data_IF_422337408494
#
_entry.id   IF_422337408494
#
_cell.length_a   1.000
_cell.length_b   1.000
_cell.length_c   1.000
_cell.angle_alpha   90.00
_cell.angle_beta   90.00
_cell.angle_gamma   90.00
#
_symmetry.space_group_name_H-M   'P 1'
#
loop_
_entity.id
_entity.type
_entity.pdbx_description
1 polymer ?
#
# COMPACT_ATOMS: atom_id res chain seq x y z
N UNK A 1 -26.91 18.32 4.82
CA UNK A 1 -26.97 18.50 6.16
C UNK A 1 -26.98 17.00 6.70
N UNK A 2 -25.91 17.19 7.32
CA UNK A 2 -25.62 16.17 8.15
C UNK A 2 -26.68 15.37 9.34
N UNK A 3 -27.30 14.80 9.59
CA UNK A 3 -27.89 13.87 10.39
C UNK A 3 -27.10 13.58 11.93
N UNK A 4 -27.10 14.60 12.70
CA UNK A 4 -26.10 13.91 14.02
C UNK A 4 -27.11 13.50 14.58
N UNK A 5 -26.39 11.95 14.51
CA UNK A 5 -27.01 10.77 15.00
C UNK A 5 -27.03 11.30 15.94
N UNK A 6 -27.31 11.11 17.45
CA UNK A 6 -27.56 11.39 18.85
C UNK A 6 -26.83 9.97 18.80
N UNK A 7 -25.54 10.15 19.10
CA UNK A 7 -24.78 8.74 19.77
C UNK A 7 -25.01 8.36 20.82
N UNK A 8 -25.68 6.99 21.33
CA UNK A 8 -25.76 6.31 22.68
C UNK A 8 -24.52 6.88 23.22
N UNK A 9 -24.78 6.67 24.44
CA UNK A 9 -23.45 7.33 25.30
C UNK A 9 -22.30 5.68 25.17
N UNK A 10 -23.13 4.59 24.55
CA UNK A 10 -22.25 3.47 25.06
C UNK A 10 -21.61 3.48 23.18
N UNK A 11 -21.90 4.14 22.58
CA UNK A 11 -21.62 4.46 21.45
C UNK A 11 -19.91 5.46 21.52
N UNK A 12 -20.75 6.10 22.22
CA UNK A 12 -19.59 7.39 22.32
C UNK A 12 -18.01 6.85 22.95
N UNK A 13 -18.54 5.70 24.35
CA UNK A 13 -17.46 4.95 24.69
C UNK A 13 -17.01 4.16 24.21
N UNK A 14 -17.60 3.71 23.33
CA UNK A 14 -17.02 2.70 22.05
C UNK A 14 -16.07 3.42 21.52
N UNK A 15 -16.51 4.38 21.07
CA UNK A 15 -15.09 5.95 20.05
C UNK A 15 -13.78 5.88 21.19
N UNK A 16 -14.01 6.45 22.31
CA UNK A 16 -12.93 6.69 23.07
C UNK A 16 -11.91 5.72 23.31
N UNK A 17 -12.49 4.67 23.75
CA UNK A 17 -11.84 3.31 23.97
C UNK A 17 -11.07 3.02 22.83
N UNK A 18 -11.61 3.15 21.15
CA UNK A 18 -10.95 2.81 20.37
C UNK A 18 -9.71 3.63 20.11
N UNK A 19 -10.25 4.84 19.90
CA UNK A 19 -9.35 6.10 19.81
C UNK A 19 -8.11 5.79 20.65
N UNK A 20 -8.37 5.39 22.34
CA UNK A 20 -7.17 5.44 23.05
C UNK A 20 -6.50 4.25 22.98
N UNK A 21 -7.21 2.85 21.90
CA UNK A 21 -6.47 2.00 21.88
C UNK A 21 -5.46 2.16 20.72
N UNK A 22 -5.89 2.91 19.75
CA UNK A 22 -4.97 3.10 18.44
C UNK A 22 -4.03 4.15 18.94
N UNK A 23 -3.94 5.13 19.17
CA UNK A 23 -3.55 6.09 20.10
C UNK A 23 -1.51 5.75 20.85
N UNK A 24 -2.38 4.57 21.98
CA UNK A 24 -1.60 3.96 23.06
C UNK A 24 -0.91 3.04 22.06
N UNK A 25 -1.24 2.15 21.23
CA UNK A 25 -0.88 1.44 20.19
C UNK A 25 0.78 2.41 19.30
N UNK A 26 0.56 3.16 18.80
CA UNK A 26 1.55 4.38 18.34
C UNK A 26 2.51 4.57 19.62
N UNK A 27 2.06 4.68 20.41
CA UNK A 27 2.89 5.75 21.44
C UNK A 27 3.65 4.47 21.87
N UNK A 28 3.49 3.35 21.86
CA UNK A 28 4.79 2.23 22.34
C UNK A 28 5.93 1.52 20.81
N UNK A 29 4.63 1.60 20.07
CA UNK A 29 5.22 0.84 19.04
C UNK A 29 5.99 1.32 18.20
N UNK A 30 5.79 2.96 17.66
CA UNK A 30 6.55 3.50 16.90
C UNK A 30 7.98 3.79 17.64
N UNK A 31 7.84 4.86 18.68
CA UNK A 31 9.17 4.93 19.31
C UNK A 31 10.02 3.81 19.66
N UNK A 32 9.31 2.61 19.88
CA UNK A 32 9.80 1.74 19.96
C UNK A 32 10.78 1.08 18.86
N UNK A 33 10.27 1.27 17.85
CA UNK A 33 10.64 0.96 16.33
C UNK A 33 12.11 1.51 16.12
N UNK A 34 11.70 2.87 16.10
CA UNK A 34 13.13 3.94 15.99
C UNK A 34 13.75 3.85 17.01
N UNK A 35 13.72 3.47 17.85
CA UNK A 35 15.33 2.73 19.22
C UNK A 35 15.93 1.92 18.36
N UNK A 36 14.85 0.88 18.47
CA UNK A 36 15.80 -0.44 18.16
C UNK A 36 16.44 -0.33 16.86
N UNK A 37 16.09 0.34 15.77
CA UNK A 37 16.75 0.91 14.51
C UNK A 37 18.11 1.69 14.36
N UNK A 38 17.99 2.18 15.36
CA UNK A 38 18.81 3.28 16.05
C UNK A 38 20.28 2.44 16.75
N UNK A 39 19.78 1.38 17.66
CA UNK A 39 20.34 0.83 18.20
C UNK A 39 21.20 -0.25 17.57
N UNK A 40 20.63 -0.62 16.00
CA UNK A 40 21.05 -1.67 15.03
C UNK A 40 21.88 -0.97 14.23
N UNK A 41 21.92 0.76 14.08
CA UNK A 41 22.55 1.22 12.85
C UNK A 41 24.01 0.79 12.99
N UNK A 42 24.95 0.69 13.71
CA UNK A 42 25.92 -0.65 13.63
C UNK A 42 25.66 -1.32 12.74
N UNK A 43 24.98 -1.98 12.70
CA UNK A 43 24.81 -3.45 11.82
C UNK A 43 24.51 -2.86 10.13
N UNK A 44 24.22 -1.84 10.40
CA UNK A 44 23.86 -1.33 8.99
C UNK A 44 25.50 -0.72 8.07
N UNK A 45 26.56 -0.16 8.93
CA UNK A 45 27.73 -0.82 8.00
C UNK A 45 28.50 -1.89 8.28
N UNK A 46 28.41 -2.59 9.31
CA UNK A 46 29.11 -3.85 8.98
C UNK A 46 28.78 -4.92 8.40
N UNK A 47 27.64 -5.26 8.55
CA UNK A 47 26.78 -6.14 8.10
C UNK A 47 25.12 -6.04 7.84
N UNK A 48 25.17 -5.09 6.64
CA UNK A 48 24.50 -4.19 5.95
C UNK A 48 22.68 -5.14 5.58
N UNK A 49 23.24 -6.42 5.06
CA UNK A 49 22.08 -7.90 4.68
C UNK A 49 21.88 -8.26 6.23
N UNK A 50 22.02 -8.33 7.08
CA UNK A 50 21.61 -8.72 8.35
C UNK A 50 20.62 -7.38 8.71
N UNK A 51 21.46 -6.30 8.61
CA UNK A 51 20.38 -5.25 9.45
C UNK A 51 19.06 -4.83 8.51
N UNK A 52 19.15 -4.73 7.14
CA UNK A 52 17.80 -5.02 6.48
C UNK A 52 17.32 -6.57 6.41
N UNK A 53 17.20 -7.39 7.24
CA UNK A 53 16.84 -8.45 7.25
C UNK A 53 15.38 -8.18 8.86
N UNK A 54 16.72 -7.64 9.83
CA UNK A 54 15.99 -7.10 11.18
C UNK A 54 15.43 -5.71 10.74
N UNK A 55 15.21 -5.12 10.14
CA UNK A 55 14.52 -3.77 9.72
C UNK A 55 13.03 -4.54 9.55
N UNK A 56 13.03 -5.02 8.08
CA UNK A 56 12.08 -5.58 7.33
C UNK A 56 10.98 -6.46 8.07
N UNK A 57 11.73 -7.15 9.27
CA UNK A 57 11.13 -7.99 10.09
C UNK A 57 10.53 -6.79 11.26
N UNK A 58 10.95 -5.77 11.54
CA UNK A 58 10.37 -5.04 12.73
C UNK A 58 9.23 -4.23 12.05
N UNK A 59 9.65 -4.12 10.56
CA UNK A 59 8.50 -3.11 9.35
C UNK A 59 7.38 -3.70 9.41
N UNK A 60 7.54 -5.13 9.29
CA UNK A 60 6.61 -6.13 9.36
C UNK A 60 5.67 -6.28 10.73
N UNK A 61 6.11 -6.22 11.70
CA UNK A 61 5.84 -6.64 13.32
C UNK A 61 4.89 -4.71 13.21
N UNK A 62 5.75 -3.90 12.83
CA UNK A 62 4.29 -2.79 13.14
C UNK A 62 3.61 -2.96 12.38
N UNK A 63 3.46 -3.09 10.87
CA UNK A 63 2.34 -3.16 9.82
C UNK A 63 1.18 -4.09 10.30
N UNK A 64 2.07 -5.06 11.27
CA UNK A 64 0.95 -6.20 11.68
C UNK A 64 0.25 -5.01 12.88
N UNK A 65 0.06 -4.10 13.45
CA UNK A 65 -0.34 -3.31 14.47
C UNK A 65 -1.26 -2.55 13.64
N UNK A 66 -0.60 -1.85 12.55
CA UNK A 66 -1.41 -1.08 11.52
C UNK A 66 -2.90 -1.42 10.91
N UNK A 67 -2.82 -3.23 10.50
CA UNK A 67 -3.26 -4.19 10.10
C UNK A 67 -4.46 -4.71 10.98
N UNK A 68 -4.26 -4.80 12.67
CA UNK A 68 -5.13 -4.59 13.92
C UNK A 68 -5.77 -3.64 13.92
N UNK A 69 -5.91 -2.33 13.38
CA UNK A 69 -6.79 -1.37 13.52
C UNK A 69 -8.20 -1.52 12.80
N UNK A 70 -8.09 -1.97 11.34
CA UNK A 70 -9.27 -2.14 10.76
C UNK A 70 -9.69 -3.55 11.36
N UNK A 71 -9.00 -5.14 11.61
CA UNK A 71 -9.45 -6.17 11.57
C UNK A 71 -10.62 -5.99 13.25
N UNK A 72 -9.71 -5.06 14.44
CA UNK A 72 -10.20 -4.79 15.45
C UNK A 72 -11.49 -4.36 15.31
N UNK A 73 -11.99 -3.61 14.23
CA UNK A 73 -13.07 -2.45 14.11
C UNK A 73 -14.30 -3.35 13.57
N UNK A 74 -14.09 -4.61 12.84
CA UNK A 74 -15.01 -5.62 12.04
C UNK A 74 -14.61 -4.48 10.37
N UNK A 75 -13.55 -4.34 10.24
CA UNK A 75 -13.23 -4.27 8.82
C UNK A 75 -12.40 -5.06 8.05
N UNK A 76 -13.19 -5.75 7.32
CA UNK A 76 -12.68 -7.39 6.67
C UNK A 76 -12.15 -7.06 5.33
N UNK A 77 -11.28 -7.90 4.98
CA UNK A 77 -10.74 -7.93 3.00
C UNK A 77 -11.36 -9.18 2.97
N UNK A 78 -11.95 -8.87 1.92
CA UNK A 78 -12.18 -10.08 0.98
C UNK A 78 -11.41 -9.84 -0.44
N UNK A 79 -10.71 -11.06 -0.67
CA UNK A 79 -9.88 -10.96 -1.64
C UNK A 79 -10.39 -11.99 -3.02
N UNK A 80 -9.81 -11.87 -4.30
CA UNK A 80 -10.52 -13.13 -5.18
C UNK A 80 -9.88 -11.95 -6.63
N UNK A 81 -9.77 -13.24 -7.64
CA UNK A 81 -9.15 -13.07 -8.82
C UNK A 81 -7.98 -13.79 -9.27
N UNK A 82 -7.07 -12.96 -10.17
CA UNK A 82 -5.94 -14.18 -9.78
C UNK A 82 -4.90 -14.20 -8.98
N UNK A 83 -3.89 -15.68 -8.95
CA UNK A 83 -3.66 -16.03 -7.76
C UNK A 83 -2.15 -14.77 -7.63
N UNK A 84 -2.07 -14.56 -6.40
CA UNK A 84 -1.06 -13.73 -5.51
C UNK A 84 0.05 -14.19 -5.42
N UNK A 85 0.18 -15.70 -5.33
CA UNK A 85 1.54 -16.41 -5.10
C UNK A 85 2.49 -16.17 -6.31
N UNK A 86 1.45 -16.38 -7.26
CA UNK A 86 2.66 -16.57 -8.42
C UNK A 86 3.18 -15.08 -8.60
N UNK A 87 3.20 -14.20 -8.40
CA UNK A 87 4.26 -13.14 -8.03
C UNK A 87 4.62 -11.98 -6.65
N UNK A 88 4.17 -12.75 -5.89
CA UNK A 88 4.50 -11.97 -4.15
C UNK A 88 5.92 -12.56 -4.02
N UNK A 89 6.71 -13.21 -4.48
CA UNK A 89 8.77 -13.40 -4.64
C UNK A 89 9.16 -12.54 -5.48
N UNK A 90 8.39 -12.62 -6.90
CA UNK A 90 8.91 -11.54 -7.77
C UNK A 90 8.88 -10.40 -7.76
N UNK A 91 9.91 -9.50 -8.29
CA UNK A 91 9.69 -7.93 -8.47
C UNK A 91 7.96 -7.94 -9.25
N UNK A 92 7.43 -7.52 -8.75
CA UNK A 92 6.58 -6.85 -8.98
C UNK A 92 5.81 -5.54 -8.71
N UNK A 93 5.01 -4.71 -10.21
CA UNK A 93 4.55 -3.31 -9.69
C UNK A 93 3.17 -3.80 -9.32
N UNK A 94 2.70 -3.07 -8.40
CA UNK A 94 1.14 -3.17 -7.45
C UNK A 94 0.14 -1.78 -8.59
N UNK A 95 -0.42 -1.94 -9.17
CA UNK A 95 -1.36 -0.59 -9.60
C UNK A 95 -2.63 -0.80 -8.96
N UNK A 96 -3.16 0.26 -8.10
CA UNK A 96 -4.26 0.26 -7.57
C UNK A 96 -5.08 1.59 -7.97
N UNK A 97 -6.56 1.36 -7.66
CA UNK A 97 -7.25 2.86 -7.88
C UNK A 97 -7.10 3.30 -6.63
N UNK A 98 -8.07 4.48 -6.10
CA UNK A 98 -7.63 5.49 -5.15
C UNK A 98 -8.39 6.12 -4.69
N UNK A 99 -9.14 5.78 -3.52
CA UNK A 99 -10.44 5.79 -3.16
C UNK A 99 -10.78 7.16 -1.99
N UNK A 100 -9.07 6.01 -1.06
CA UNK A 100 -10.02 7.16 0.07
C UNK A 100 -8.46 7.12 1.29
N UNK A 101 -8.09 7.74 2.38
CA UNK A 101 -7.92 7.52 3.36
C UNK A 101 -7.31 5.72 4.00
N UNK A 102 -8.48 5.10 3.46
CA UNK A 102 -8.35 3.76 4.50
C UNK A 102 -7.45 2.68 3.25
N UNK A 103 -7.73 3.06 2.04
CA UNK A 103 -6.54 1.80 1.14
C UNK A 103 -5.64 1.61 1.56
N UNK A 104 -4.73 2.54 1.63
CA UNK A 104 -2.88 2.29 2.19
C UNK A 104 -3.29 1.16 3.56
N UNK A 105 -3.73 1.64 4.23
CA UNK A 105 -4.32 0.71 5.97
C UNK A 105 -4.62 -0.80 5.52
N UNK A 106 -5.73 -0.94 4.61
CA UNK A 106 -6.37 -1.73 4.42
C UNK A 106 -5.40 -3.03 3.37
N UNK A 107 -4.48 -2.46 2.41
CA UNK A 107 -4.01 -3.00 2.08
C UNK A 107 -2.81 -3.48 2.66
N UNK A 108 -2.65 -3.12 4.13
CA UNK A 108 -1.09 -3.54 4.68
C UNK A 108 -1.61 -4.58 5.04
N UNK A 109 -2.92 -4.62 5.81
CA UNK A 109 -4.13 -5.93 6.36
C UNK A 109 -4.14 -6.86 5.50
N UNK A 110 -4.48 -6.67 4.37
CA UNK A 110 -4.03 -7.70 3.29
C UNK A 110 -3.05 -8.51 2.78
N UNK A 111 -1.96 -7.78 2.75
CA UNK A 111 -0.79 -8.19 3.07
C UNK A 111 0.09 -8.81 4.48
N UNK A 112 -1.00 -8.40 5.41
CA UNK A 112 -0.24 -8.30 6.57
C UNK A 112 -0.39 -10.54 6.50
N UNK A 113 -1.31 -11.00 6.37
CA UNK A 113 -1.14 -12.49 6.65
C UNK A 113 0.01 -13.05 5.67
N UNK A 114 0.54 -12.71 4.64
CA UNK A 114 1.44 -13.09 3.57
C UNK A 114 3.14 -12.55 4.55
N UNK A 115 3.93 -13.90 4.12
CA UNK A 115 5.26 -14.27 4.47
C UNK A 115 5.61 -13.13 3.44
N UNK A 116 6.92 -12.42 3.85
CA UNK A 116 7.94 -11.76 3.42
C UNK A 116 7.47 -10.50 2.47
N UNK A 117 6.54 -10.57 2.44
CA UNK A 117 5.22 -9.27 1.54
C UNK A 117 6.05 -7.88 1.91
N UNK A 118 5.22 -8.08 3.41
CA UNK A 118 6.00 -6.10 4.16
C UNK A 118 6.66 -6.04 4.47
N UNK A 119 7.61 -6.76 4.84
CA UNK A 119 9.14 -6.54 4.28
C UNK A 119 10.22 -5.99 2.94
N UNK A 120 9.22 -6.21 2.09
CA UNK A 120 10.14 -6.26 0.80
C UNK A 120 8.88 -5.41 -0.01
N UNK A 121 8.34 -4.73 0.39
CA UNK A 121 7.41 -3.48 -0.15
C UNK A 121 8.18 -2.19 0.06
N UNK A 122 7.71 -1.80 -1.12
CA UNK A 122 7.93 -0.14 -1.19
C UNK A 122 7.21 0.76 -1.84
N UNK A 123 6.48 1.59 -0.96
CA UNK A 123 5.31 2.64 -1.20
C UNK A 123 6.23 3.44 -1.67
N UNK A 124 4.98 4.45 -2.81
CA UNK A 124 5.14 5.50 -3.69
C UNK A 124 4.09 6.45 -3.09
N UNK A 125 4.86 7.43 -1.91
CA UNK A 125 3.84 8.03 -1.27
C UNK A 125 3.69 9.66 -1.33
N UNK A 126 2.99 10.13 -0.77
CA UNK A 126 2.91 12.23 -1.10
C UNK A 126 4.12 12.54 -0.26
N UNK A 127 5.30 13.20 -0.51
CA UNK A 127 6.27 13.74 0.55
C UNK A 127 5.40 14.18 1.85
N UNK A 128 3.85 14.93 2.43
CA UNK A 128 3.74 15.41 3.49
C UNK A 128 3.45 13.89 4.12
N UNK A 129 3.48 12.83 4.01
CA UNK A 129 3.14 11.39 4.96
C UNK A 129 4.34 11.75 5.60
N UNK A 130 6.14 11.91 5.05
CA UNK A 130 7.15 12.24 5.72
C UNK A 130 6.88 12.83 7.21
N UNK A 131 5.99 13.87 7.34
CA UNK A 131 5.99 14.37 8.50
C UNK A 131 4.70 13.46 9.24
N UNK A 132 4.41 12.63 9.35
CA UNK A 132 3.22 11.93 10.21
C UNK A 132 4.08 10.60 11.19
N UNK A 133 3.37 10.47 12.09
CA UNK A 133 4.29 9.24 12.95
C UNK A 133 4.71 7.89 11.91
N UNK A 134 4.06 8.03 10.81
CA UNK A 134 4.26 6.26 9.83
C UNK A 134 5.42 7.25 8.98
N UNK A 135 5.44 8.23 8.74
CA UNK A 135 6.86 8.71 8.16
C UNK A 135 8.05 8.69 8.10
N UNK A 136 7.97 8.34 9.15
CA UNK A 136 9.86 8.12 9.76
C UNK A 136 9.96 6.89 9.74
N UNK A 137 9.16 5.85 9.88
CA UNK A 137 8.98 4.30 10.18
C UNK A 137 9.45 4.20 8.42
N UNK A 138 8.38 4.82 7.60
CA UNK A 138 8.71 5.05 6.00
C UNK A 138 10.04 5.51 5.03
N UNK A 139 10.72 6.04 6.48
CA UNK A 139 11.86 6.73 6.15
C UNK A 139 13.03 5.99 5.92
N UNK A 140 12.90 5.38 7.18
CA UNK A 140 14.13 4.15 7.94
C UNK A 140 13.45 3.20 7.00
N UNK A 141 12.82 2.39 6.21
CA UNK A 141 12.20 1.71 5.60
C UNK A 141 12.49 1.97 3.69
N UNK A 142 13.10 3.48 4.00
CA UNK A 142 13.62 3.50 2.50
C UNK A 142 12.45 3.25 1.37
N UNK A 143 10.97 3.53 1.95
CA UNK A 143 10.02 4.03 1.02
C UNK A 143 10.64 5.19 0.17
N UNK A 144 9.42 6.04 -0.76
CA UNK A 144 9.87 6.44 -1.80
C UNK A 144 8.59 7.45 -1.42
N UNK A 145 9.29 8.93 -1.76
CA UNK A 145 8.33 10.43 -1.15
C UNK A 145 8.28 11.02 -2.40
N UNK A 146 7.14 11.15 -3.42
CA UNK A 146 6.71 11.93 -4.13
C UNK A 146 6.53 13.31 -3.87
N UNK A 147 7.11 14.94 -4.84
CA UNK A 147 6.11 16.24 -4.40
C UNK A 147 5.16 16.29 -5.45
N UNK A 148 4.12 15.88 -4.87
CA UNK A 148 2.91 16.68 -5.94
C UNK A 148 3.06 17.69 -6.29
N UNK A 149 3.10 18.06 -7.54
CA UNK A 149 2.70 19.55 -8.25
C UNK A 149 3.26 19.57 -10.12
N UNK A 150 2.54 20.36 -10.27
CA UNK A 150 2.74 20.39 -11.99
C UNK A 150 4.58 21.21 -12.16
N UNK A 151 5.27 21.94 -11.38
CA UNK A 151 6.13 22.29 -11.69
C UNK A 151 7.18 20.84 -11.29
N UNK A 152 7.11 20.31 -9.98
CA UNK A 152 7.95 19.15 -9.65
C UNK A 152 7.63 18.23 -10.14
N UNK A 153 6.71 18.01 -11.27
CA UNK A 153 7.04 16.36 -11.83
C UNK A 153 7.99 15.92 -12.97
N UNK A 154 8.91 16.44 -13.26
CA UNK A 154 9.69 16.11 -13.58
C UNK A 154 10.94 15.31 -12.99
N UNK A 155 11.40 16.41 -11.68
CA UNK A 155 12.05 16.37 -10.71
C UNK A 155 11.65 14.96 -9.98
N UNK A 156 10.59 15.22 -9.81
CA UNK A 156 9.82 13.43 -9.03
C UNK A 156 9.91 12.36 -10.02
N UNK A 157 9.77 12.22 -11.15
CA UNK A 157 10.34 11.55 -11.62
C UNK A 157 11.93 10.52 -11.82
N UNK A 158 12.70 12.01 -11.95
CA UNK A 158 13.59 11.78 -11.82
C UNK A 158 14.20 10.95 -10.58
N UNK A 159 13.98 11.69 -9.66
CA UNK A 159 14.30 11.26 -8.54
C UNK A 159 13.84 9.83 -7.90
N UNK A 160 12.74 9.65 -9.00
CA UNK A 160 11.75 8.27 -8.44
C UNK A 160 12.95 7.02 -9.11
N UNK A 161 13.28 7.44 -10.38
CA UNK A 161 14.38 6.69 -11.12
C UNK A 161 16.03 6.11 -10.09
N UNK A 162 16.22 7.69 -9.77
CA UNK A 162 17.77 7.29 -8.76
C UNK A 162 17.15 6.49 -7.99
N UNK A 163 15.99 7.14 -6.87
CA UNK A 163 16.18 5.87 -5.92
C UNK A 163 15.62 4.39 -6.32
N UNK A 164 14.87 3.90 -7.29
CA UNK A 164 15.29 2.55 -8.19
C UNK A 164 16.41 2.19 -8.06
N UNK A 165 17.77 3.08 -8.55
CA UNK A 165 18.48 2.23 -8.80
C UNK A 165 19.68 2.11 -7.47
N UNK A 166 19.03 3.54 -6.37
CA UNK A 166 20.13 3.13 -4.93
C UNK A 166 19.45 3.00 -3.93
N UNK A 167 17.97 2.68 -3.87
CA UNK A 167 17.62 1.99 -2.45
C UNK A 167 16.83 0.63 -3.23
N UNK A 168 15.80 0.55 -4.26
CA UNK A 168 14.65 -0.45 -4.37
C UNK A 168 15.80 -1.48 -5.18
N UNK A 169 16.36 -1.58 -5.78
CA UNK A 169 17.45 -2.36 -6.54
C UNK A 169 18.19 -3.21 -5.09
N UNK A 170 19.33 -2.26 -5.06
CA UNK A 170 20.43 -2.83 -4.09
C UNK A 170 19.62 -3.55 -2.48
N UNK A 171 18.12 -3.24 -2.10
CA UNK A 171 17.93 -3.95 -1.15
C UNK A 171 17.34 -5.25 -1.33
N UNK A 172 16.71 -5.45 -2.37
CA UNK A 172 16.31 -6.45 -3.33
C UNK A 172 14.90 -6.62 -2.90
N UNK A 173 14.29 -5.20 -2.77
CA UNK A 173 12.74 -5.30 -2.86
C UNK A 173 11.74 -6.06 -3.89
N UNK A 174 10.77 -6.39 -3.37
CA UNK A 174 10.25 -7.41 -4.71
C UNK A 174 8.96 -6.25 -5.04
N UNK A 175 8.55 -5.84 -4.01
CA UNK A 175 7.05 -5.17 -4.66
C UNK A 175 6.96 -3.61 -4.47
N UNK A 176 6.53 -2.89 -5.04
CA UNK A 176 6.48 -1.58 -5.60
C UNK A 176 4.51 -1.37 -5.54
N UNK A 177 4.24 -0.45 -4.30
CA UNK A 177 2.95 -0.09 -4.13
C UNK A 177 2.72 1.30 -5.17
N UNK A 178 2.11 1.47 -6.35
CA UNK A 178 2.00 2.95 -7.14
C UNK A 178 -0.01 3.03 -7.22
N UNK A 179 -0.26 4.45 -6.68
CA UNK A 179 -1.67 4.67 -6.89
C UNK A 179 -2.11 5.66 -8.15
N UNK A 180 -1.87 5.05 -9.63
CA UNK A 180 -1.24 6.34 -11.00
C UNK A 180 -2.29 7.10 -10.90
N UNK A 181 -3.89 7.23 -10.02
CA UNK A 181 -4.59 8.47 -9.79
C UNK A 181 -4.11 9.48 -9.46
N UNK A 182 -2.72 9.95 -8.43
CA UNK A 182 -2.01 10.65 -7.91
C UNK A 182 -2.54 11.06 -6.92
N UNK A 183 -3.80 11.12 -6.17
CA UNK A 183 -4.70 11.14 -4.56
C UNK A 183 -6.13 10.45 -4.64
N UNK A 184 -6.49 10.87 -3.58
CA UNK A 184 -8.17 10.21 -3.65
C UNK A 184 -8.63 10.51 -4.58
N UNK A 185 -10.05 9.69 -5.34
CA UNK A 185 -10.95 9.58 -6.15
C UNK A 185 -11.64 11.34 -5.77
N UNK A 186 -12.11 11.34 -4.87
CA UNK A 186 -13.23 12.40 -4.13
C UNK A 186 -12.78 13.90 -5.32
N UNK A 187 -11.20 13.44 -4.33
CA UNK A 187 -10.40 15.31 -4.72
C UNK A 187 -9.65 15.02 -6.32
N UNK A 188 -10.36 14.11 -6.83
CA UNK A 188 -9.61 13.78 -7.79
C UNK A 188 -10.40 14.28 -9.21
N UNK A 189 -11.74 13.45 -9.43
CA UNK A 189 -12.81 13.34 -9.99
C UNK A 189 -12.57 14.73 -11.00
N UNK A 190 -13.63 15.68 -10.75
CA UNK A 190 -13.92 17.16 -11.29
C UNK A 190 -12.70 17.04 -12.30
N UNK A 191 -11.41 17.52 -11.96
CA UNK A 191 -10.14 17.60 -12.08
C UNK A 191 -10.00 16.94 -13.45
N UNK A 192 -10.33 15.10 -13.17
CA UNK A 192 -10.24 14.24 -13.88
C UNK A 192 -11.01 14.53 -15.17
N UNK A 193 -12.39 14.76 -14.69
CA UNK A 193 -13.45 14.63 -15.73
C UNK A 193 -12.98 16.20 -17.13
N UNK A 194 -12.64 17.05 -16.54
CA UNK A 194 -12.30 18.63 -17.01
C UNK A 194 -10.84 17.97 -17.82
N UNK A 195 -9.71 16.95 -17.64
CA UNK A 195 -8.98 16.48 -18.68
C UNK A 195 -9.41 15.61 -19.31
N UNK A 196 -10.31 14.25 -19.24
CA UNK A 196 -11.12 13.46 -20.45
C UNK A 196 -11.51 14.37 -21.34
N UNK A 197 -12.36 15.79 -20.82
CA UNK A 197 -13.59 16.40 -22.02
C UNK A 197 -12.21 16.96 -22.94
N UNK A 198 -11.10 17.90 -22.55
CA UNK A 198 -10.52 18.66 -23.09
C UNK A 198 -9.41 17.70 -23.67
N UNK A 199 -8.95 16.42 -23.85
CA UNK A 199 -8.16 15.22 -24.22
C UNK A 199 -9.40 14.37 -25.45
N UNK A 200 -10.35 14.19 -25.43
CA UNK A 200 -11.60 13.49 -26.04
C UNK A 200 -11.22 11.90 -25.37
N UNK A 201 -11.04 11.76 -23.84
CA UNK A 201 -11.03 11.05 -23.35
C UNK A 201 -12.12 10.08 -22.56
N UNK A 202 -12.31 8.95 -22.49
CA UNK A 202 -14.07 8.91 -21.31
C UNK A 202 -14.00 9.06 -19.83
N UNK A 203 -15.10 10.02 -19.91
CA UNK A 203 -15.68 10.01 -18.70
C UNK A 203 -16.22 8.91 -17.46
N UNK A 204 -14.64 9.04 -16.87
CA UNK A 204 -14.77 7.72 -15.40
C UNK A 204 -15.74 8.78 -14.47
N UNK A 205 -16.16 7.78 -13.63
CA UNK A 205 -17.27 8.26 -12.33
C UNK A 205 -16.35 7.32 -11.16
N UNK A 206 -16.15 6.10 -10.92
CA UNK A 206 -15.88 5.55 -9.89
C UNK A 206 -14.14 5.38 -9.49
N UNK A 207 -13.69 5.98 -10.80
CA UNK A 207 -11.58 5.97 -10.95
C UNK A 207 -11.64 7.58 -11.71
N UNK A 208 -10.44 8.21 -11.34
CA UNK A 208 -10.16 8.93 -12.30
C UNK A 208 -8.54 9.09 -13.05
N UNK A 209 -8.64 9.50 -14.20
CA UNK A 209 -7.61 9.01 -14.78
C UNK A 209 -6.03 8.97 -14.53
N UNK A 210 -5.98 7.75 -14.27
CA UNK A 210 -4.18 8.09 -14.35
C UNK A 210 -3.11 8.86 -14.65
N UNK A 211 -2.14 9.57 -13.78
CA UNK A 211 -1.08 10.18 -14.07
C UNK A 211 0.08 9.17 -14.38
N UNK A 212 0.59 9.64 -15.97
CA UNK A 212 2.01 8.86 -16.14
C UNK A 212 2.76 8.74 -15.59
N UNK A 213 3.66 10.02 -15.13
CA UNK A 213 5.00 10.43 -14.78
C UNK A 213 5.59 9.09 -13.77
N UNK A 214 5.14 8.47 -12.60
CA UNK A 214 5.97 7.44 -11.90
C UNK A 214 5.82 6.07 -12.50
N UNK A 215 4.51 5.86 -13.43
CA UNK A 215 4.29 4.81 -14.43
C UNK A 215 5.70 4.56 -15.38
N UNK A 216 5.87 5.79 -16.22
CA UNK A 216 7.09 5.86 -17.13
C UNK A 216 8.28 5.63 -16.52
N UNK A 217 8.36 6.12 -15.52
CA UNK A 217 9.60 6.08 -14.57
C UNK A 217 10.28 4.97 -14.33
N UNK A 218 9.21 3.94 -13.71
CA UNK A 218 9.23 2.80 -13.39
C UNK A 218 9.16 1.62 -14.70
N UNK A 219 9.07 1.73 -15.40
CA UNK A 219 8.74 1.34 -17.15
C UNK A 219 10.12 1.51 -17.83
N UNK A 220 11.04 2.92 -17.58
CA UNK A 220 12.14 3.41 -18.46
C UNK A 220 13.45 2.08 -17.33
N UNK A 221 13.20 2.81 -16.11
CA UNK A 221 14.49 1.55 -15.11
C UNK A 221 14.45 0.07 -15.63
N UNK A 222 12.83 -0.12 -14.81
CA UNK A 222 12.78 -1.62 -14.51
C UNK A 222 12.42 -2.59 -15.74
N UNK A 223 11.43 -2.11 -16.70
CA UNK A 223 11.31 -2.77 -18.23
C UNK A 223 12.60 -3.47 -19.08
N UNK A 224 13.03 -4.36 -19.53
CA UNK A 224 14.09 -4.35 -20.76
C UNK A 224 13.63 -3.25 -22.15
N UNK A 225 14.68 -1.85 -22.42
CA UNK A 225 13.86 -1.49 -23.31
C UNK A 225 15.30 -2.11 -24.53
N UNK A 226 14.43 -2.72 -25.82
CA UNK A 226 15.02 -3.01 -27.32
C UNK A 226 16.53 -1.89 -27.48
N UNK A 227 15.85 -0.41 -27.48
CA UNK A 227 16.52 0.46 -27.98
C UNK A 227 17.18 0.77 -27.37
N UNK A 228 17.62 0.39 -25.85
CA UNK A 228 18.69 1.10 -25.22
C UNK A 228 19.43 -0.01 -24.76
N UNK A 229 20.57 -0.99 -25.33
CA UNK A 229 20.65 -2.10 -24.58
C UNK A 229 21.78 -1.99 -23.44
N UNK A 230 22.29 -0.75 -23.36
CA UNK A 230 23.99 -0.51 -22.54
C UNK A 230 23.19 0.12 -20.84
N UNK A 231 21.86 -0.01 -20.72
CA UNK A 231 21.31 0.66 -19.72
C UNK A 231 20.35 -0.87 -18.95
N UNK A 232 20.53 -1.92 -19.34
CA UNK A 232 19.63 -3.25 -19.01
C UNK A 232 20.48 -3.27 -17.52
N UNK A 233 19.57 -3.33 -16.73
CA UNK A 233 19.14 -4.18 -15.22
C UNK A 233 19.61 -5.65 -15.40
N UNK A 234 20.25 -6.15 -14.33
CA UNK A 234 20.06 -7.74 -14.68
C UNK A 234 18.68 -8.48 -14.59
N UNK A 235 18.72 -9.66 -15.66
CA UNK A 235 17.11 -9.75 -15.64
C UNK A 235 16.44 -10.24 -14.46
N UNK A 236 17.51 -10.76 -13.22
CA UNK A 236 16.63 -11.21 -12.18
C UNK A 236 15.97 -9.25 -10.38
N UNK A 237 16.56 -8.79 -11.53
CA UNK A 237 16.20 -6.98 -11.27
C UNK A 237 15.01 -6.80 -11.99
N UNK A 238 14.62 -7.06 -13.45
CA UNK A 238 13.75 -6.53 -13.72
C UNK A 238 12.29 -7.31 -13.46
N UNK A 239 11.38 -6.31 -13.94
CA UNK A 239 9.76 -6.29 -13.64
C UNK A 239 9.48 -7.59 -14.14
N UNK A 240 8.85 -8.67 -13.53
CA UNK A 240 8.59 -9.48 -13.69
C UNK A 240 7.15 -9.99 -14.15
N UNK A 241 6.36 -9.02 -12.89
CA UNK A 241 4.50 -9.26 -13.04
C UNK A 241 4.74 -7.56 -12.55
N UNK A 242 3.33 -7.78 -13.46
CA UNK A 242 1.86 -6.14 -12.49
C UNK A 242 0.89 -6.45 -12.33
N UNK A 243 0.84 -6.22 -10.88
CA UNK A 243 -0.64 -6.68 -10.33
C UNK A 243 -1.53 -5.31 -9.84
N UNK A 244 -2.24 -6.00 -10.54
CA UNK A 244 -3.68 -4.96 -10.71
C UNK A 244 -4.66 -4.45 -10.04
N UNK A 245 -5.04 -4.03 -9.13
CA UNK A 245 -5.79 -4.37 -7.59
C UNK A 245 -6.49 -3.15 -7.64
N UNK A 246 -8.57 -3.62 -7.82
CA UNK A 246 -9.16 -3.19 -7.94
C UNK A 246 -10.19 -3.04 -6.64
N UNK A 247 -9.61 -1.97 -5.92
CA UNK A 247 -10.40 -1.60 -4.59
C UNK A 247 -11.71 -1.03 -4.72
N UNK A 248 -13.14 -1.72 -4.34
CA UNK A 248 -14.17 -1.67 -3.87
C UNK A 248 -14.74 -1.73 -2.57
N UNK A 249 -15.15 -0.84 -2.11
CA UNK A 249 -15.86 -0.79 -0.79
C UNK A 249 -17.91 -0.70 -1.53
N UNK A 250 -18.24 -1.43 -0.01
CA UNK A 250 -19.70 -1.55 -0.04
C UNK A 250 -20.52 -0.34 -0.19
N UNK A 251 -21.60 0.11 -1.05
CA UNK A 251 -22.70 0.83 -2.02
C UNK A 251 -21.70 2.09 -2.30
N UNK A 252 -20.05 1.65 -3.03
CA UNK A 252 -19.58 2.78 -3.39
C UNK A 252 -19.19 4.34 -2.17
N UNK A 253 -19.27 3.72 -1.04
CA UNK A 253 -19.04 4.49 0.38
C UNK A 253 -17.22 3.84 0.48
N UNK A 254 -16.23 4.64 0.22
CA UNK A 254 -14.88 4.11 1.06
C UNK A 254 -15.06 4.42 2.63
N UNK A 255 -14.19 3.16 3.31
CA UNK A 255 -13.69 3.95 4.60
C UNK A 255 -12.73 5.30 4.47
N UNK A 256 -12.64 5.60 5.42
CA UNK A 256 -11.67 6.64 5.79
C UNK A 256 -10.35 6.24 6.92
N UNK A 257 -9.86 6.70 7.63
CA UNK A 257 -8.91 6.37 8.25
C UNK A 257 -9.44 6.83 9.91
N UNK A 258 -10.42 8.07 9.96
CA UNK A 258 -10.94 8.32 10.88
C UNK A 258 -12.14 7.03 11.48
N UNK A 259 -12.64 6.73 10.48
CA UNK A 259 -13.85 5.70 10.75
C UNK A 259 -12.98 4.10 11.13
N UNK A 260 -11.64 3.83 10.56
CA UNK A 260 -11.07 2.66 10.65
C UNK A 260 -10.49 3.31 12.45
N UNK A 261 -9.87 3.95 12.66
CA UNK A 261 -9.33 4.36 14.12
C UNK A 261 -10.38 4.09 15.29
N UNK A 262 -11.60 5.13 14.93
CA UNK A 262 -13.32 5.25 16.38
C UNK A 262 -13.93 4.23 15.93
N UNK A 263 -14.20 3.05 14.75
CA UNK A 263 -14.85 2.23 14.63
C UNK A 263 -16.27 2.31 14.66
N UNK A 264 -16.30 4.23 13.47
CA UNK A 264 -17.95 4.50 14.05
C UNK A 264 -18.84 3.97 12.90
N UNK A 265 -18.55 3.44 11.74
CA UNK A 265 -19.47 2.78 10.57
C UNK A 265 -18.97 1.22 11.55
N UNK A 266 -20.34 0.51 11.17
CA UNK A 266 -21.18 -0.73 11.06
C UNK A 266 -19.79 -1.57 10.46
N UNK A 267 -19.53 -2.51 10.86
CA UNK A 267 -18.21 -3.65 9.98
C UNK A 267 -18.72 -3.81 8.54
N UNK A 268 -17.80 -4.33 8.00
CA UNK A 268 -18.13 -4.46 6.31
C UNK A 268 -17.01 -5.07 6.04
N UNK A 269 -17.38 -5.52 4.44
CA UNK A 269 -16.48 -5.63 3.73
C UNK A 269 -15.62 -5.18 3.28
N UNK A 270 -14.31 -4.67 2.42
CA UNK A 270 -14.03 -4.09 1.32
C UNK A 270 -13.33 -5.02 0.57
N UNK A 271 -13.68 -4.93 -0.76
CA UNK A 271 -13.47 -6.57 -1.48
C UNK A 271 -12.09 -5.59 -2.57
N UNK A 272 -11.06 -7.17 -2.82
CA UNK A 272 -9.87 -6.07 -3.59
C UNK A 272 -9.85 -7.40 -4.65
N UNK A 273 -10.34 -6.94 -5.96
CA UNK A 273 -10.23 -7.75 -7.04
C UNK A 273 -8.63 -7.92 -7.60
N UNK A 274 -7.94 -9.00 -8.02
CA UNK A 274 -6.92 -8.97 -8.71
C UNK A 274 -6.76 -9.72 -9.75
N UNK A 275 -6.04 -8.80 -11.17
CA UNK A 275 -5.73 -9.26 -12.07
C UNK A 275 -3.98 -8.86 -12.35
N UNK A 276 -3.42 -9.74 -12.97
CA UNK A 276 -2.12 -10.26 -13.13
C UNK A 276 -1.88 -10.57 -14.51
N UNK A 277 -0.57 -10.04 -15.09
CA UNK A 277 -0.33 -9.25 -16.14
C UNK A 277 1.36 -10.03 -15.82
N UNK A 278 1.69 -10.44 -16.70
CA UNK A 278 3.16 -10.92 -17.22
C UNK A 278 3.87 -9.35 -17.35
N UNK A 279 5.02 -9.29 -16.36
CA UNK A 279 5.49 -7.61 -17.60
C UNK A 279 6.17 -8.12 -19.22
N UNK A 280 6.27 -9.02 -19.51
CA UNK A 280 6.03 -9.20 -20.78
C UNK A 280 4.67 -8.47 -21.93
N UNK A 281 3.55 -8.14 -21.08
CA UNK A 281 2.65 -7.45 -21.83
C UNK A 281 2.64 -6.03 -21.57
N UNK A 282 3.16 -5.38 -21.30
CA UNK A 282 3.51 -4.08 -20.52
C UNK A 282 4.17 -3.45 -21.75
N UNK A 283 4.02 -2.61 -22.35
CA UNK A 283 4.29 -2.64 -23.23
C UNK A 283 5.75 -1.26 -22.62
N UNK A 284 6.65 -0.97 -23.46
CA UNK A 284 7.97 -0.10 -23.13
C UNK A 284 8.31 1.65 -24.04
N UNK A 285 7.19 1.86 -24.56
CA UNK A 285 7.30 2.64 -25.57
C UNK A 285 6.32 3.90 -24.34
N UNK A 286 6.88 4.94 -24.80
CA UNK A 286 5.45 5.74 -23.68
C UNK A 286 4.12 5.96 -23.99
N UNK A 287 4.24 5.95 -24.97
CA UNK A 287 2.86 6.17 -25.48
C UNK A 287 1.55 5.33 -25.33
N UNK A 288 2.33 3.82 -25.74
CA UNK A 288 1.48 2.38 -25.43
C UNK A 288 1.33 2.00 -24.07
N UNK A 289 2.35 2.47 -23.30
CA UNK A 289 2.30 2.52 -21.65
C UNK A 289 1.13 3.61 -21.51
N UNK A 290 0.91 4.16 -21.88
CA UNK A 290 -0.08 5.82 -21.85
C UNK A 290 -1.61 4.90 -22.25
N UNK A 291 -1.77 4.30 -23.11
CA UNK A 291 -2.46 3.55 -23.62
C UNK A 291 -3.46 2.14 -22.86
N UNK A 292 -2.27 1.35 -22.41
CA UNK A 292 -1.79 0.58 -21.63
C UNK A 292 -3.08 0.63 -20.30
N UNK A 293 -2.37 1.81 -19.76
CA UNK A 293 -3.23 2.30 -18.34
C UNK A 293 -4.49 2.69 -18.43
N UNK A 294 -4.64 3.44 -19.38
CA UNK A 294 -5.76 4.04 -19.53
C UNK A 294 -7.32 3.25 -19.95
N UNK A 295 -6.23 1.72 -20.93
CA UNK A 295 -7.75 1.01 -20.69
C UNK A 295 -8.11 -0.29 -19.52
N UNK A 296 -7.10 0.05 -18.80
CA UNK A 296 -6.73 -0.76 -17.04
C UNK A 296 -7.84 -0.26 -16.21
N UNK A 297 -7.55 1.50 -16.45
CA UNK A 297 -8.35 1.82 -15.78
C UNK A 297 -10.10 2.00 -16.15
N UNK A 298 -10.31 2.56 -17.97
CA UNK A 298 -11.58 2.10 -18.35
C UNK A 298 -12.22 0.33 -17.65
N UNK A 299 -11.81 -0.38 -17.89
CA UNK A 299 -12.15 -1.79 -17.20
C UNK A 299 -12.37 -1.11 -15.58
N UNK A 300 -11.42 -1.36 -14.73
CA UNK A 300 -11.98 -0.60 -13.38
C UNK A 300 -13.20 0.44 -13.48
N UNK A 301 -13.33 0.67 -14.22
CA UNK A 301 -14.87 2.09 -14.37
C UNK A 301 -16.09 0.98 -14.20
N UNK A 302 -16.02 -0.22 -15.38
CA UNK A 302 -16.51 -1.17 -15.86
C UNK A 302 -16.98 -2.04 -14.36
N UNK A 303 -15.99 -2.78 -13.91
CA UNK A 303 -16.24 -3.58 -13.07
C UNK A 303 -16.82 -2.96 -11.73
N UNK A 304 -15.78 -1.47 -11.14
CA UNK A 304 -16.52 -1.03 -10.15
C UNK A 304 -18.04 -0.63 -10.00
N UNK A 305 -18.40 -0.26 -11.38
CA UNK A 305 -20.04 -0.17 -11.53
C UNK A 305 -20.84 -1.18 -11.75
N UNK A 306 -20.08 -2.46 -12.30
CA UNK A 306 -20.91 -3.61 -12.08
C UNK A 306 -21.27 -4.18 -10.64
N UNK A 307 -19.98 -4.24 -10.08
CA UNK A 307 -20.06 -4.34 -8.70
C UNK A 307 -21.03 -3.56 -7.64
N UNK A 308 -20.96 -2.01 -8.00
CA UNK A 308 -21.91 -0.83 -7.67
C UNK A 308 -23.53 -1.04 -7.73
N UNK A 309 -23.96 -2.12 -9.11
CA UNK A 309 -25.18 -2.66 -9.09
C UNK A 309 -25.24 -3.84 -8.68
N UNK A 310 -24.43 -4.51 -9.05
CA UNK A 310 -25.61 -6.19 -8.42
C UNK A 310 -24.60 -6.40 -6.98
N UNK A 311 -23.53 -5.97 -6.57
CA UNK A 311 -22.96 -6.24 -5.51
C UNK A 311 -21.96 -7.61 -5.77
N UNK A 312 -21.48 -8.13 -6.89
CA UNK A 312 -20.65 -9.18 -7.15
C UNK A 312 -19.88 -8.78 -8.28
N UNK A 313 -18.48 -9.01 -8.37
CA UNK A 313 -17.45 -8.80 -9.09
C UNK A 313 -17.57 -9.85 -10.43
N UNK A 314 -17.19 -9.36 -11.21
CA UNK A 314 -17.44 -9.64 -12.77
C UNK A 314 -15.90 -10.50 -12.99
N UNK A 315 -15.74 -11.54 -12.05
CA UNK A 315 -14.17 -12.38 -12.25
C UNK A 315 -14.14 -13.34 -13.83
N UNK A 316 -15.40 -13.57 -13.72
CA UNK A 316 -15.13 -14.66 -15.32
C UNK A 316 -15.11 -13.81 -16.45
N UNK A 317 -15.11 -12.60 -16.60
CA UNK A 317 -14.92 -11.41 -17.42
C UNK A 317 -13.47 -11.26 -17.96
N UNK A 318 -13.00 -11.19 -16.56
CA UNK A 318 -11.43 -10.42 -16.48
C UNK A 318 -10.19 -11.58 -16.23
N UNK A 319 -10.59 -12.77 -15.48
CA UNK A 319 -9.77 -13.77 -15.12
C UNK A 319 -10.34 -15.10 -15.83
N UNK A 320 -10.54 -15.17 -16.98
CA UNK A 320 -11.11 -16.71 -17.80
C UNK A 320 -10.85 -17.31 -17.58
N UNK A 321 -9.40 -17.87 -17.33
CA UNK A 321 -8.88 -19.10 -16.12
C UNK A 321 -7.63 -18.64 -16.07
N UNK A 322 -7.21 -18.76 -15.03
CA UNK A 322 -5.60 -18.62 -14.43
C UNK A 322 -4.84 -19.93 -14.67
N UNK A 323 -4.01 -19.50 -15.07
CA UNK A 323 -2.81 -20.26 -16.27
C UNK A 323 -2.60 -21.50 -15.31
N UNK A 324 -2.52 -21.99 -14.30
CA UNK A 324 -2.22 -23.11 -13.57
C UNK A 324 -3.29 -23.40 -12.23
N UNK A 325 -3.55 -24.82 -12.41
CA UNK A 325 -4.51 -25.66 -11.72
C UNK A 325 -5.33 -25.06 -10.66
N UNK A 326 -6.46 -24.38 -11.33
CA UNK A 326 -7.80 -24.13 -10.21
C UNK A 326 -8.35 -23.13 -10.54
N UNK A 327 -8.56 -22.52 -11.42
CA UNK A 327 -9.48 -21.73 -11.85
C UNK A 327 -9.11 -19.90 -10.85
N UNK A 328 -9.50 -19.23 -10.80
CA UNK A 328 -9.53 -17.85 -10.29
C UNK A 328 -9.72 -18.27 -8.95
N UNK A 329 -9.20 -17.20 -7.82
CA UNK A 329 -9.18 -16.79 -6.99
C UNK A 329 -10.81 -17.15 -6.21
N UNK A 330 -11.56 -17.82 -5.53
CA UNK A 330 -12.69 -17.36 -5.04
C UNK A 330 -12.69 -16.44 -4.47
N UNK A 331 -14.04 -15.72 -4.16
CA UNK A 331 -13.78 -14.82 -2.73
C UNK A 331 -13.60 -15.51 -1.08
N UNK A 332 -12.72 -15.17 -0.77
CA UNK A 332 -12.39 -15.71 0.53
C UNK A 332 -12.13 -14.33 1.39
N UNK A 333 -12.13 -14.22 2.85
CA UNK A 333 -11.81 -13.42 3.92
C UNK A 333 -9.98 -13.41 4.52
N UNK A 334 -9.62 -12.33 4.28
CA UNK A 334 -8.09 -12.71 4.63
C UNK A 334 -8.09 -12.41 5.88
N UNK A 335 -7.73 -14.07 6.25
CA UNK A 335 -7.63 -14.33 8.05
C UNK A 335 -6.34 -13.50 8.66
N UNK A 336 -6.69 -12.90 9.53
CA UNK A 336 -5.30 -12.47 10.53
C UNK A 336 -5.30 -13.44 11.69
N UNK A 337 -4.17 -13.07 12.00
CA UNK A 337 -3.90 -13.98 13.25
C UNK A 337 -3.58 -13.25 14.53
N UNK A 338 -4.99 -13.15 15.44
CA UNK A 338 -5.12 -12.65 16.88
C UNK A 338 -4.10 -13.28 17.70
N UNK A 339 -3.09 -14.34 17.86
CA UNK A 339 -2.25 -14.41 18.70
C UNK A 339 -0.86 -14.11 18.54
N UNK A 340 -0.74 -13.94 16.87
CA UNK A 340 0.38 -12.96 16.66
C UNK A 340 0.55 -11.71 17.15
N UNK A 341 -0.55 -10.96 16.60
CA UNK A 341 -1.19 -9.23 17.40
C UNK A 341 -0.76 -9.72 19.16
N UNK A 342 -1.60 -10.48 19.68
CA UNK A 342 -1.00 -10.29 21.32
C UNK A 342 0.29 -10.38 21.23
N UNK A 343 1.53 -11.43 20.67
CA UNK A 343 2.48 -11.77 20.72
C UNK A 343 3.43 -10.11 20.71
N UNK A 344 2.67 -9.44 19.54
CA UNK A 344 3.31 -8.29 19.17
C UNK A 344 3.48 -7.56 20.02
N UNK A 345 2.41 -7.38 20.60
CA UNK A 345 1.62 -5.93 21.87
C UNK A 345 2.87 -6.68 22.78
N UNK A 346 3.08 -7.71 23.18
CA UNK A 346 3.99 -8.20 24.35
C UNK A 346 5.37 -7.69 23.87
N UNK A 347 5.70 -7.97 23.03
CA UNK A 347 7.15 -7.68 22.43
C UNK A 347 7.55 -6.37 22.40
N UNK A 348 6.29 -5.30 21.74
CA UNK A 348 6.44 -4.02 21.53
C UNK A 348 6.32 -3.28 23.45
N UNK A 349 5.40 -3.51 23.94
CA UNK A 349 5.36 -3.17 25.58
C UNK A 349 6.57 -3.92 26.34
N UNK A 350 7.37 -4.70 25.99
CA UNK A 350 8.12 -4.99 27.12
C UNK A 350 9.52 -4.54 26.78
N UNK A 351 9.70 -4.21 25.20
CA UNK A 351 10.87 -3.34 24.86
C UNK A 351 10.86 -1.65 24.66
N UNK A 352 9.24 -1.16 24.97
CA UNK A 352 9.58 0.02 25.39
C UNK A 352 9.90 0.04 27.03
N UNK A 353 9.52 -0.91 27.76
CA UNK A 353 10.18 -0.86 29.36
C UNK A 353 11.45 -0.94 29.33
N UNK A 354 12.27 -1.96 28.15
CA UNK A 354 13.20 -2.04 28.11
C UNK A 354 14.44 -0.76 28.01
N UNK A 355 13.71 -0.10 27.08
CA UNK A 355 14.44 1.48 26.81
C UNK A 355 14.30 2.32 27.45
N UNK A 356 12.82 2.23 28.25
CA UNK A 356 12.94 3.04 29.53
C UNK A 356 13.90 3.24 30.82
N UNK A 357 13.87 2.04 30.81
CA UNK A 357 14.95 1.20 31.79
C UNK A 357 16.52 1.71 31.55
N UNK A 358 16.84 1.16 30.20
CA UNK A 358 18.09 2.12 29.67
C UNK A 358 18.15 3.30 29.72
N UNK A 359 17.53 3.96 29.27
CA UNK A 359 17.73 5.45 29.76
C UNK A 359 17.46 5.96 31.02
N UNK A 360 17.04 5.53 31.82
CA UNK A 360 16.76 5.99 33.03
C UNK A 360 18.12 5.58 33.61
N UNK A 361 18.95 4.34 33.42
CA UNK A 361 19.68 4.26 33.79
C UNK A 361 20.94 4.90 33.31
N UNK A 362 21.08 5.04 32.30
CA UNK A 362 22.29 6.27 31.46
C UNK A 362 21.88 7.87 31.98
N UNK A 363 20.84 8.17 32.58
CA UNK A 363 20.61 9.24 32.86
C UNK A 363 20.91 9.38 34.35
N UNK A 364 21.21 8.22 35.00
CA UNK A 364 21.84 8.26 36.88
C UNK A 364 23.04 8.49 36.83
N UNK A 365 24.08 8.46 35.45
CA UNK A 365 25.08 8.64 35.43
C UNK A 365 25.69 10.20 35.35
N UNK A 366 24.79 11.24 34.87
CA UNK A 366 24.40 12.58 33.95
C UNK A 366 24.10 13.61 35.33
N UNK A 367 23.50 13.09 36.12
CA UNK A 367 22.52 13.18 37.40
C UNK A 367 23.34 12.49 38.82
#
# INVERSE_FOLDING_TARGET
RYKMYNMSILGLLKVVVRVLFVVLNNIYCIPTFCVWMFLFQPLRYYKPSLYWKIEGTFYHWLLAMVSMWSWSAGYDIVEMGDDLRLCLEDRTLIIANHQSTADVPLLMANFNARKNVLPNIMWIMDRVFKFTNFGIVSVIHEDFFILSGKDAREEAVTLLKEHLHNSYLPLNKKLMVLFPEGGFLRKRREASKRYALKNNLPLLNHVSLPRMGAMHGIVEVMCPNPKSPSERIPENNQLRWVLDITIAYPDGKPLDLRTIVAGTRKPCQTFMFYRLYPSTELPVEREEVTKWLFTRWEEKEKILDEFYKTGTMPVADYCPMSSVDGGPLSPQVVQQDPLRFLLLHLFFIASSYLHFRIASYAISFVW
#
